data_IF_879258143080
#
_entry.id   IF_879258143080
#
_cell.length_a   1.000
_cell.length_b   1.000
_cell.length_c   1.000
_cell.angle_alpha   90.00
_cell.angle_beta   90.00
_cell.angle_gamma   90.00
#
_symmetry.space_group_name_H-M   'P 1'
#
loop_
_entity.id
_entity.type
_entity.pdbx_description
1 polymer ?
#
# COMPACT_ATOMS: atom_id res chain seq x y z
N UNK A 1 33.06 4.78 -5.04
CA UNK A 1 31.76 4.87 -4.05
C UNK A 1 31.45 3.64 -3.73
N UNK A 2 31.35 4.21 -2.12
CA UNK A 2 30.45 3.56 -0.83
C UNK A 2 29.10 3.46 -0.55
N UNK A 3 28.47 2.48 -0.67
CA UNK A 3 26.96 2.46 -0.45
C UNK A 3 27.00 1.78 0.51
N UNK A 4 26.31 2.22 1.69
CA UNK A 4 26.14 1.57 3.07
C UNK A 4 24.11 0.73 3.70
N UNK A 5 24.16 -0.34 3.50
CA UNK A 5 23.02 -1.06 3.49
C UNK A 5 23.00 -2.08 1.96
N UNK A 6 22.79 -3.72 2.56
CA UNK A 6 22.91 -4.20 1.11
C UNK A 6 21.34 -4.61 1.26
N UNK A 7 20.41 -3.91 1.27
CA UNK A 7 18.83 -3.91 0.97
C UNK A 7 18.56 -3.47 -0.13
N UNK A 8 17.23 -3.68 -0.75
CA UNK A 8 17.16 -3.30 -2.03
C UNK A 8 17.41 -1.78 -2.52
N UNK A 9 17.54 -0.95 -1.79
CA UNK A 9 17.49 0.27 -2.49
C UNK A 9 19.35 0.64 -2.12
N UNK A 10 20.22 -0.30 -1.12
CA UNK A 10 21.17 0.27 -1.99
C UNK A 10 22.30 -0.94 -2.81
N UNK A 11 21.25 -2.56 -2.92
CA UNK A 11 21.70 -2.99 -4.23
C UNK A 11 21.30 -2.40 -5.61
N UNK A 12 20.12 -1.78 -5.76
CA UNK A 12 19.85 -0.83 -6.79
C UNK A 12 20.44 0.12 -7.05
N UNK A 13 21.14 0.63 -6.66
CA UNK A 13 22.13 2.19 -5.88
C UNK A 13 23.37 1.79 -6.98
N UNK A 14 24.00 0.57 -6.35
CA UNK A 14 24.78 -0.51 -6.43
C UNK A 14 24.94 -0.78 -7.88
N UNK A 15 23.36 -1.31 -8.44
CA UNK A 15 23.52 -1.95 -9.47
C UNK A 15 24.15 -0.32 -10.49
N UNK A 16 22.66 0.64 -10.52
CA UNK A 16 22.98 1.68 -11.19
C UNK A 16 24.14 2.21 -11.38
N UNK A 17 25.12 2.22 -10.59
CA UNK A 17 26.18 3.34 -10.16
C UNK A 17 27.60 2.61 -10.93
N UNK A 18 27.68 1.05 -10.67
CA UNK A 18 28.28 0.24 -11.47
C UNK A 18 29.19 0.24 -12.39
N UNK A 19 27.92 0.93 -14.23
CA UNK A 19 28.90 1.50 -14.83
C UNK A 19 29.84 2.54 -15.00
N UNK A 20 29.46 3.53 -14.27
CA UNK A 20 30.42 4.87 -13.50
C UNK A 20 30.98 4.77 -12.77
N UNK A 21 31.46 4.02 -11.80
CA UNK A 21 32.12 3.49 -10.83
C UNK A 21 32.76 2.61 -9.92
N UNK A 22 33.97 2.04 -9.60
CA UNK A 22 34.00 1.06 -8.55
C UNK A 22 33.38 1.35 -7.33
N UNK A 23 32.35 0.30 -7.17
CA UNK A 23 30.81 0.35 -5.88
C UNK A 23 31.78 -0.74 -5.33
N UNK A 24 31.60 -0.25 -3.47
CA UNK A 24 31.65 -1.31 -2.64
C UNK A 24 30.28 -1.38 -1.06
N UNK A 25 29.85 -2.22 -1.59
CA UNK A 25 28.55 -2.42 -0.70
C UNK A 25 29.15 -2.95 0.46
N UNK A 26 28.59 -1.44 1.85
CA UNK A 26 28.80 -2.37 2.85
C UNK A 26 27.25 -2.79 3.87
N UNK A 27 27.27 -4.08 4.09
CA UNK A 27 26.20 -4.71 5.17
C UNK A 27 26.52 -5.08 6.16
N UNK A 28 25.87 -4.80 7.37
CA UNK A 28 25.99 -4.96 8.41
C UNK A 28 25.47 -6.68 8.77
N UNK A 29 24.34 -7.16 8.25
CA UNK A 29 24.13 -8.41 8.63
C UNK A 29 24.77 -9.38 7.83
N UNK A 30 24.40 -10.60 8.59
CA UNK A 30 25.33 -11.50 7.95
C UNK A 30 24.58 -12.06 6.26
N UNK A 31 23.49 -11.84 6.06
CA UNK A 31 23.37 -11.38 4.21
C UNK A 31 22.86 -10.27 3.90
N UNK A 32 22.77 -10.16 2.49
CA UNK A 32 22.12 -9.05 1.97
C UNK A 32 20.51 -9.15 1.70
N UNK A 33 19.75 -8.40 0.74
CA UNK A 33 18.77 -8.47 0.82
C UNK A 33 17.50 -7.40 1.76
N UNK A 34 18.06 -7.16 2.86
CA UNK A 34 17.37 -6.20 4.26
C UNK A 34 15.72 -7.05 4.33
N UNK A 35 14.84 -6.50 3.51
CA UNK A 35 13.32 -6.36 4.46
C UNK A 35 13.08 -7.53 3.21
N UNK A 36 13.99 -8.33 1.63
CA UNK A 36 13.39 -8.94 0.56
C UNK A 36 14.06 -10.12 1.64
N UNK A 37 13.03 -11.28 1.95
CA UNK A 37 13.53 -12.29 2.36
C UNK A 37 12.46 -13.34 2.23
N UNK A 38 13.04 -14.59 1.91
CA UNK A 38 11.83 -15.72 1.69
C UNK A 38 12.86 -17.22 2.73
N UNK A 39 11.85 -17.71 3.16
CA UNK A 39 12.24 -18.95 4.38
C UNK A 39 11.37 -19.87 3.77
N UNK A 40 11.12 -20.95 4.59
CA UNK A 40 10.40 -21.99 4.43
C UNK A 40 9.98 -22.45 5.88
N UNK A 41 8.59 -22.59 6.18
CA UNK A 41 7.43 -22.52 7.08
C UNK A 41 6.60 -24.04 7.05
N UNK A 42 7.16 -24.69 7.97
CA UNK A 42 6.61 -26.36 7.86
C UNK A 42 6.76 -27.24 5.78
N UNK A 43 7.76 -27.03 5.43
CA UNK A 43 8.39 -27.16 4.02
C UNK A 43 7.41 -26.38 2.97
N UNK A 44 7.10 -25.07 3.32
CA UNK A 44 6.48 -23.93 2.22
C UNK A 44 7.09 -23.04 2.52
N UNK A 45 7.54 -22.71 1.44
CA UNK A 45 8.10 -21.64 0.37
C UNK A 45 7.28 -20.28 1.09
N UNK A 46 7.69 -19.18 1.82
CA UNK A 46 7.20 -18.15 2.68
C UNK A 46 8.16 -16.80 2.28
N UNK A 47 7.70 -15.87 1.85
CA UNK A 47 7.90 -14.15 2.05
C UNK A 47 7.81 -13.87 3.66
N UNK A 48 9.14 -13.59 4.28
CA UNK A 48 9.46 -12.79 5.72
C UNK A 48 8.78 -12.03 5.59
N UNK A 49 9.08 -11.12 4.92
CA UNK A 49 8.96 -9.25 4.79
C UNK A 49 8.31 -9.21 3.12
N UNK A 50 8.75 -8.23 2.38
CA UNK A 50 7.77 -8.01 1.26
C UNK A 50 7.34 -9.23 0.57
N UNK A 51 6.30 -9.32 0.48
CA UNK A 51 5.53 -10.80 -0.53
C UNK A 51 5.21 -9.68 -1.95
N UNK A 52 4.96 -9.16 -2.07
CA UNK A 52 4.97 -8.16 -3.62
C UNK A 52 5.34 -6.84 -3.85
N UNK A 53 5.21 -6.40 -5.50
CA UNK A 53 5.50 -4.90 -5.60
C UNK A 53 4.47 -4.53 -6.52
N UNK A 54 3.53 -3.33 -6.74
CA UNK A 54 2.99 -2.63 -7.02
C UNK A 54 3.53 -2.29 -8.57
N UNK A 55 2.70 -3.40 -9.16
CA UNK A 55 3.17 -3.34 -10.87
C UNK A 55 3.05 -2.03 -11.51
N UNK A 56 1.60 -1.41 -10.72
CA UNK A 56 1.24 0.06 -11.54
C UNK A 56 2.85 0.92 -11.55
N UNK A 57 3.61 0.84 -10.41
CA UNK A 57 4.97 1.70 -10.07
C UNK A 57 5.93 1.03 -11.09
N UNK A 58 5.96 1.17 -12.54
CA UNK A 58 7.31 0.46 -13.26
C UNK A 58 8.59 0.32 -13.15
N UNK A 59 9.14 1.09 -12.03
CA UNK A 59 10.52 1.42 -11.85
C UNK A 59 10.87 -0.40 -10.95
N UNK A 60 9.87 -0.81 -10.44
CA UNK A 60 10.59 -2.24 -9.71
C UNK A 60 9.88 -3.22 -11.21
N UNK A 61 9.19 -2.84 -11.74
CA UNK A 61 9.21 -4.00 -13.32
C UNK A 61 10.19 -3.61 -13.88
N UNK A 62 10.59 -2.93 -14.18
CA UNK A 62 11.75 -2.42 -14.97
C UNK A 62 12.98 -3.23 -14.12
N UNK A 63 13.28 -2.83 -12.84
CA UNK A 63 14.43 -3.08 -12.50
C UNK A 63 14.64 -4.76 -13.06
N UNK A 64 13.63 -5.36 -12.59
CA UNK A 64 13.06 -6.88 -12.42
C UNK A 64 13.78 -7.04 -13.98
N UNK A 65 12.68 -6.54 -14.61
CA UNK A 65 13.42 -7.01 -16.42
C UNK A 65 14.80 -6.71 -16.71
N UNK A 66 15.83 -5.55 -16.11
CA UNK A 66 17.12 -4.88 -16.39
C UNK A 66 18.00 -6.16 -15.64
N UNK A 67 17.35 -6.81 -14.24
CA UNK A 67 18.36 -8.00 -13.54
C UNK A 67 17.88 -9.43 -14.25
N UNK A 68 17.28 -9.88 -14.94
CA UNK A 68 16.50 -11.30 -15.80
C UNK A 68 15.80 -11.70 -14.86
N UNK A 69 14.79 -11.23 -14.03
CA UNK A 69 14.02 -11.69 -13.57
C UNK A 69 12.73 -11.21 -14.30
N UNK A 70 12.39 -10.82 -15.34
CA UNK A 70 10.85 -10.10 -16.07
C UNK A 70 10.35 -11.65 -16.26
N UNK A 71 10.83 -12.69 -16.46
CA UNK A 71 9.74 -14.00 -16.92
C UNK A 71 9.56 -14.62 -15.51
N UNK A 72 9.73 -14.09 -14.73
CA UNK A 72 9.80 -15.24 -13.34
C UNK A 72 8.63 -14.10 -12.50
N UNK A 73 8.28 -12.72 -13.13
CA UNK A 73 6.90 -11.77 -12.75
C UNK A 73 5.74 -12.53 -12.77
N UNK A 74 4.64 -12.86 -12.44
CA UNK A 74 3.49 -13.35 -12.27
C UNK A 74 2.46 -12.75 -11.83
N UNK A 75 1.00 -12.49 -11.94
CA UNK A 75 0.07 -12.08 -11.15
C UNK A 75 -0.16 -12.60 -10.01
N UNK A 76 -0.73 -12.29 -8.98
CA UNK A 76 -1.26 -12.66 -7.46
C UNK A 76 -2.27 -13.71 -8.37
N UNK A 77 -2.53 -14.55 -7.13
CA UNK A 77 -3.73 -15.41 -7.43
C UNK A 77 -4.97 -14.78 -6.75
N UNK A 78 -6.03 -14.67 -7.97
CA UNK A 78 -7.11 -13.79 -7.79
C UNK A 78 -7.57 -14.24 -6.28
N UNK A 79 -7.60 -13.40 -5.43
CA UNK A 79 -8.48 -13.37 -3.80
C UNK A 79 -9.30 -11.64 -3.79
N UNK A 80 -10.62 -11.95 -2.96
CA UNK A 80 -11.50 -11.15 -2.69
C UNK A 80 -10.94 -10.41 -1.69
N UNK A 81 -10.74 -9.10 -1.73
CA UNK A 81 -10.33 -7.79 -0.61
C UNK A 81 -11.59 -8.26 0.45
N UNK A 82 -11.11 -8.60 1.65
CA UNK A 82 -12.41 -9.19 2.74
C UNK A 82 -11.90 -8.01 3.99
N UNK A 83 -12.92 -7.48 4.28
CA UNK A 83 -12.63 -6.56 5.63
C UNK A 83 -13.60 -7.42 6.82
N UNK A 84 -12.94 -7.55 8.33
CA UNK A 84 -13.94 -7.68 9.52
C UNK A 84 -14.13 -6.80 10.22
N UNK A 85 -15.59 -7.01 10.10
CA UNK A 85 -16.44 -5.73 10.39
C UNK A 85 -17.75 -6.26 11.31
N UNK A 86 -18.13 -5.96 11.77
CA UNK A 86 -19.04 -6.32 13.13
C UNK A 86 -19.21 -7.83 13.37
N UNK A 87 -17.90 -8.30 13.75
CA UNK A 87 -18.00 -9.82 13.82
C UNK A 87 -18.28 -10.50 12.56
N UNK A 88 -17.84 -9.91 11.66
CA UNK A 88 -17.86 -10.96 10.09
C UNK A 88 -16.92 -10.32 8.69
N UNK A 89 -16.63 -11.46 8.64
CA UNK A 89 -15.57 -11.06 6.95
C UNK A 89 -16.92 -10.39 6.05
N UNK A 90 -16.60 -9.33 5.92
CA UNK A 90 -17.48 -8.81 4.78
C UNK A 90 -16.50 -8.03 3.54
N UNK A 91 -16.78 -8.53 2.15
CA UNK A 91 -16.15 -8.64 0.98
C UNK A 91 -16.14 -7.01 0.71
N UNK A 92 -14.82 -6.32 0.28
CA UNK A 92 -15.37 -5.10 -0.22
C UNK A 92 -15.30 -4.73 -1.43
N UNK A 93 -15.93 -4.07 -2.05
CA UNK A 93 -16.76 -4.46 -3.43
C UNK A 93 -15.35 -3.77 -4.49
N UNK A 94 -15.47 -4.22 -5.79
CA UNK A 94 -14.37 -3.63 -6.65
C UNK A 94 -14.66 -2.42 -6.89
N UNK A 95 -13.98 -1.23 -7.29
CA UNK A 95 -13.77 -0.04 -8.03
C UNK A 95 -13.77 0.89 -6.46
N UNK A 96 -12.16 0.80 -5.88
CA UNK A 96 -12.44 1.68 -4.91
C UNK A 96 -10.33 2.28 -5.09
N UNK A 97 -9.69 3.10 -4.57
CA UNK A 97 -9.17 3.94 -4.60
C UNK A 97 -8.57 3.79 -2.90
N UNK A 98 -7.51 2.75 -2.73
CA UNK A 98 -7.48 2.67 -1.17
C UNK A 98 -7.98 2.82 -0.11
N UNK A 99 -9.19 2.67 -0.40
CA UNK A 99 -10.37 1.68 0.48
C UNK A 99 -11.31 2.98 0.14
N UNK A 100 -11.43 3.72 -0.43
CA UNK A 100 -12.34 4.46 -1.14
C UNK A 100 -13.23 4.32 -1.65
N UNK A 101 -14.07 4.11 -1.80
CA UNK A 101 -15.63 3.84 -2.76
C UNK A 101 -15.45 5.08 -4.23
N UNK A 102 -15.29 4.12 -5.45
CA UNK A 102 -15.32 5.21 -6.72
C UNK A 102 -17.23 5.04 -6.87
N UNK A 103 -17.89 4.32 -6.34
CA UNK A 103 -19.33 4.60 -6.52
C UNK A 103 -19.83 4.15 -5.17
N UNK A 104 -20.38 5.64 -4.34
CA UNK A 104 -20.58 5.39 -2.94
C UNK A 104 -22.05 3.88 -2.50
N UNK A 105 -22.89 3.62 -4.05
CA UNK A 105 -23.91 2.89 -3.92
C UNK A 105 -23.68 1.64 -3.75
N UNK A 106 -22.52 0.77 -4.50
CA UNK A 106 -21.60 -0.39 -4.04
C UNK A 106 -21.72 -0.68 -2.81
N UNK A 107 -21.63 0.31 -1.83
CA UNK A 107 -21.84 0.00 -0.47
C UNK A 107 -22.67 -0.15 0.46
N UNK A 108 -23.99 0.16 -0.18
CA UNK A 108 -25.14 -0.35 0.40
C UNK A 108 -25.55 -1.54 0.25
N UNK A 109 -25.91 -2.17 2.20
CA UNK A 109 -26.03 -4.07 1.99
C UNK A 109 -24.82 -4.27 2.15
N UNK A 110 -23.88 -3.97 1.90
CA UNK A 110 -22.50 -4.80 2.43
C UNK A 110 -22.71 -4.83 3.82
N UNK A 111 -22.93 -3.81 4.49
CA UNK A 111 -22.91 -4.17 6.18
C UNK A 111 -21.37 -3.64 6.73
N UNK A 112 -20.56 -3.07 5.33
CA UNK A 112 -19.13 -2.20 5.96
C UNK A 112 -19.49 -0.92 6.65
N UNK A 113 -20.77 -0.02 5.59
CA UNK A 113 -20.99 1.34 5.96
C UNK A 113 -22.53 1.06 6.76
N UNK A 114 -23.13 1.60 7.66
CA UNK A 114 -24.15 2.65 8.21
C UNK A 114 -25.15 2.74 6.92
N UNK A 115 -26.32 3.09 6.44
CA UNK A 115 -27.27 3.92 5.91
C UNK A 115 -26.93 5.25 5.99
N UNK A 116 -26.49 5.65 7.10
CA UNK A 116 -26.05 7.25 7.58
C UNK A 116 -24.30 7.49 6.79
N UNK A 117 -23.50 6.26 7.22
CA UNK A 117 -22.43 6.42 6.40
C UNK A 117 -22.28 6.22 4.80
N UNK A 118 -23.22 5.46 4.12
CA UNK A 118 -23.89 5.26 2.83
C UNK A 118 -23.98 6.90 2.53
N UNK A 119 -25.07 7.50 2.93
CA UNK A 119 -25.48 8.85 2.83
C UNK A 119 -24.11 9.68 2.85
N UNK A 120 -23.02 9.78 3.67
CA UNK A 120 -22.70 10.88 3.54
C UNK A 120 -21.05 10.45 3.10
N UNK A 121 -21.00 9.70 2.31
CA UNK A 121 -20.12 9.43 1.04
C UNK A 121 -20.82 9.66 0.07
N UNK A 122 -22.14 9.69 -0.49
CA UNK A 122 -23.03 10.02 -1.48
C UNK A 122 -22.90 11.45 -1.44
N UNK A 123 -22.85 11.99 -0.23
CA UNK A 123 -22.75 13.58 -0.72
C UNK A 123 -21.33 14.56 -0.52
N UNK A 124 -20.57 13.58 -0.82
CA UNK A 124 -19.00 14.03 -1.05
C UNK A 124 -19.27 14.98 -2.02
N UNK A 125 -19.61 14.40 -3.43
CA UNK A 125 -19.65 15.15 -4.06
C UNK A 125 -19.98 16.66 -3.96
N UNK A 126 -20.52 17.29 -3.48
CA UNK A 126 -21.40 18.30 -3.08
C UNK A 126 -20.57 19.02 -2.31
N UNK A 127 -19.55 18.63 -1.94
CA UNK A 127 -18.77 19.04 -0.72
C UNK A 127 -17.74 20.19 -1.99
N UNK A 128 -17.27 21.57 -1.57
CA UNK A 128 -16.07 22.23 -2.40
C UNK A 128 -15.10 21.30 -2.46
N UNK A 129 -14.39 21.36 -3.59
CA UNK A 129 -12.81 21.37 -3.31
C UNK A 129 -11.75 22.08 -3.15
N UNK A 130 -11.72 22.06 -1.44
CA UNK A 130 -11.20 22.84 -0.75
C UNK A 130 -9.73 22.42 -1.01
N UNK A 131 -8.71 22.87 -1.40
CA UNK A 131 -7.01 22.48 -1.43
C UNK A 131 -6.84 22.93 0.04
N UNK A 132 -6.01 22.02 0.58
CA UNK A 132 -5.43 21.92 2.23
C UNK A 132 -4.25 23.02 1.56
N UNK A 133 -4.11 23.77 2.80
CA UNK A 133 -3.02 24.68 2.55
C UNK A 133 -1.82 24.14 3.28
N UNK A 134 -1.83 23.55 4.09
CA UNK A 134 -0.69 22.60 4.99
C UNK A 134 -0.98 21.10 4.63
N UNK A 135 -0.03 19.98 4.89
CA UNK A 135 0.20 18.72 5.19
C UNK A 135 -0.89 18.35 6.26
N UNK A 136 -1.81 17.60 6.10
CA UNK A 136 -2.59 17.25 7.04
C UNK A 136 -2.67 16.07 7.04
N UNK A 137 -3.22 15.15 8.39
CA UNK A 137 -3.50 13.79 8.68
C UNK A 137 -4.80 13.29 7.53
N UNK A 138 -4.28 11.57 7.03
CA UNK A 138 -5.20 11.25 6.24
C UNK A 138 -6.90 11.17 6.84
N UNK A 139 -6.49 10.67 8.21
CA UNK A 139 -7.96 11.01 8.91
C UNK A 139 -9.18 11.90 8.82
N UNK A 140 -7.62 13.39 9.52
CA UNK A 140 -8.24 14.30 9.20
C UNK A 140 -9.53 15.11 7.76
N UNK A 141 -8.55 14.62 7.01
CA UNK A 141 -8.88 14.92 5.64
C UNK A 141 -10.19 14.27 5.12
N UNK A 142 -9.84 13.10 4.78
CA UNK A 142 -11.19 11.95 4.53
C UNK A 142 -12.20 12.01 6.01
N UNK A 143 -12.21 12.19 6.98
CA UNK A 143 -13.21 12.07 7.86
C UNK A 143 -13.70 13.76 8.17
N UNK A 144 -13.82 14.43 7.83
CA UNK A 144 -14.06 15.99 7.05
C UNK A 144 -15.24 15.71 5.86
N UNK A 145 -14.31 15.00 4.69
CA UNK A 145 -15.16 14.95 3.47
C UNK A 145 -16.05 13.44 3.43
N UNK A 146 -15.74 12.63 3.98
CA UNK A 146 -16.58 11.24 3.83
C UNK A 146 -17.03 10.52 5.11
N UNK A 147 -16.52 11.44 6.34
CA UNK A 147 -17.03 11.02 7.83
C UNK A 147 -15.92 9.71 8.21
N UNK A 148 -16.48 9.98 9.53
CA UNK A 148 -15.28 9.01 10.32
C UNK A 148 -15.55 7.58 9.97
N UNK A 149 -16.93 7.68 10.32
CA UNK A 149 -17.31 5.70 9.88
C UNK A 149 -16.45 5.40 8.83
N UNK A 150 -16.68 6.27 7.30
CA UNK A 150 -15.63 5.96 6.31
C UNK A 150 -13.92 5.34 6.24
N UNK A 151 -13.68 6.62 7.23
CA UNK A 151 -12.44 6.24 8.08
C UNK A 151 -12.04 5.10 8.99
N UNK A 152 -13.04 5.21 9.58
CA UNK A 152 -12.61 3.62 11.16
C UNK A 152 -12.79 2.50 10.30
N UNK A 153 -13.52 2.37 9.33
CA UNK A 153 -14.32 0.85 8.99
C UNK A 153 -13.67 0.64 7.57
N UNK A 154 -13.27 1.45 6.66
CA UNK A 154 -12.65 1.33 5.23
C UNK A 154 -11.36 1.60 5.15
N UNK A 155 -10.69 2.84 5.41
CA UNK A 155 -9.77 3.30 5.16
C UNK A 155 -8.42 2.89 6.46
N UNK A 156 -8.82 3.01 7.63
CA UNK A 156 -7.86 2.73 8.72
C UNK A 156 -7.48 1.21 8.28
N UNK A 157 -8.21 0.18 7.91
CA UNK A 157 -7.83 -1.30 7.59
C UNK A 157 -6.81 -1.45 6.69
N UNK A 158 -7.30 -0.45 5.38
CA UNK A 158 -6.27 -1.08 4.21
C UNK A 158 -4.88 -0.41 4.29
N UNK A 159 -5.36 0.98 4.61
CA UNK A 159 -3.81 1.88 5.39
C UNK A 159 -2.69 1.19 6.28
N UNK A 160 -3.72 0.55 7.39
CA UNK A 160 -3.10 -0.10 8.32
C UNK A 160 -2.42 -1.49 7.74
N UNK A 161 -3.10 -2.06 6.84
CA UNK A 161 -2.25 -3.28 6.08
C UNK A 161 -1.38 -3.23 5.25
N UNK A 162 -0.94 -1.55 4.72
CA UNK A 162 0.05 -1.30 3.65
C UNK A 162 1.11 -0.75 4.80
N UNK A 163 0.93 0.19 5.75
CA UNK A 163 2.29 1.05 6.39
C UNK A 163 2.05 0.53 7.82
N UNK A 164 1.38 -0.34 7.98
CA UNK A 164 0.96 -0.35 9.63
C UNK A 164 1.24 0.88 10.66
N UNK A 165 0.48 1.71 9.73
CA UNK A 165 0.89 2.84 10.89
C UNK A 165 -0.94 3.38 10.46
N UNK A 166 -1.22 4.68 11.48
CA UNK A 166 -2.60 5.14 12.42
C UNK A 166 -2.67 6.44 11.09
N UNK A 167 -4.32 6.39 10.48
CA UNK A 167 -4.40 7.29 9.75
C UNK A 167 -4.50 8.59 10.24
N UNK A 168 -4.51 8.76 11.54
CA UNK A 168 -4.72 10.49 12.04
C UNK A 168 -3.18 10.38 12.21
N UNK A 169 -1.87 9.75 11.92
CA UNK A 169 -0.66 10.00 11.73
C UNK A 169 0.21 10.17 10.45
N UNK A 170 0.04 9.69 9.05
CA UNK A 170 -0.20 9.55 8.00
C UNK A 170 -0.45 10.88 7.23
N UNK A 171 0.77 11.45 6.66
CA UNK A 171 0.60 12.21 5.77
C UNK A 171 -0.31 12.17 4.62
N UNK A 172 -1.39 12.83 4.23
CA UNK A 172 -2.02 12.91 3.52
C UNK A 172 -1.61 13.20 1.70
N UNK A 173 -0.26 14.00 1.63
CA UNK A 173 0.58 14.16 0.58
C UNK A 173 1.77 13.05 0.86
N UNK A 174 1.67 12.34 1.43
CA UNK A 174 2.60 11.74 1.45
C UNK A 174 2.24 10.27 1.08
N UNK A 175 1.02 9.74 1.54
CA UNK A 175 0.40 8.23 1.09
C UNK A 175 -0.49 8.44 0.11
N UNK A 176 -1.40 9.76 -0.23
CA UNK A 176 -2.36 10.21 -1.54
C UNK A 176 -1.64 11.02 -2.42
N UNK A 177 -0.37 10.90 -3.02
CA UNK A 177 0.04 11.96 -3.86
C UNK A 177 -0.83 11.51 -5.69
#
# INVERSE_FOLDING_TARGET
MIVVGGGISGLTAAWRLRADAEVTVLEGAPRIGGKLRTGTLAGVPVDEGAESLMALRPEAVRLAEEVGLGDALCDPAPAPTTLWSNGALRPLPRGHVMGIPTDPDTMAGTGLLSDEGVARLRNEETLPAEPTAEDVSVAEYLGGRLGQETVDRLVEPLLGGVYAGRPDRLSLRTVLP
#
